data_IF_404852022228
#
_entry.id   IF_404852022228
#
_cell.length_a   1.000
_cell.length_b   1.000
_cell.length_c   1.000
_cell.angle_alpha   90.00
_cell.angle_beta   90.00
_cell.angle_gamma   90.00
#
_symmetry.space_group_name_H-M   'P 1'
#
loop_
_entity.id
_entity.type
_entity.pdbx_description
1 polymer ?
#
# COMPACT_ATOMS: atom_id res chain seq x y z
N UNK A 1 2.44 30.80 -12.71
CA UNK A 1 3.78 30.33 -12.79
C UNK A 1 3.44 30.49 -14.40
N UNK A 2 5.21 30.91 -14.76
CA UNK A 2 5.25 30.98 -16.10
C UNK A 2 5.82 29.39 -16.49
N UNK A 3 6.25 28.85 -17.69
CA UNK A 3 6.11 28.10 -18.37
C UNK A 3 8.19 27.07 -18.03
N UNK A 4 8.44 28.95 -17.30
CA UNK A 4 10.23 28.82 -17.36
C UNK A 4 10.14 28.58 -15.53
N UNK A 5 9.30 29.19 -14.65
CA UNK A 5 9.22 29.03 -13.33
C UNK A 5 8.51 27.49 -13.03
N UNK A 6 7.90 26.53 -13.89
CA UNK A 6 7.88 25.32 -13.55
C UNK A 6 8.74 24.16 -14.33
N UNK A 7 9.82 24.72 -15.14
CA UNK A 7 10.87 23.82 -15.36
C UNK A 7 11.78 23.62 -14.46
N UNK A 8 12.29 25.03 -13.69
CA UNK A 8 13.18 25.13 -12.21
C UNK A 8 12.81 24.20 -11.29
N UNK A 9 11.11 24.42 -11.12
CA UNK A 9 10.45 23.99 -9.86
C UNK A 9 10.87 22.30 -9.98
N UNK A 10 10.64 21.80 -11.56
CA UNK A 10 11.00 20.04 -11.52
C UNK A 10 12.24 19.97 -11.26
N UNK A 11 13.33 20.94 -12.36
CA UNK A 11 15.10 20.42 -12.18
C UNK A 11 15.54 20.54 -10.61
N UNK A 12 14.68 21.55 -10.02
CA UNK A 12 14.98 21.62 -8.41
C UNK A 12 14.65 20.84 -7.68
N UNK A 13 13.40 19.90 -7.94
CA UNK A 13 12.85 18.75 -7.14
C UNK A 13 13.43 17.43 -7.97
N UNK A 14 14.01 17.27 -8.91
CA UNK A 14 14.43 16.12 -9.48
C UNK A 14 16.08 16.27 -8.66
N UNK A 15 16.66 17.01 -8.66
CA UNK A 15 18.20 17.41 -7.60
C UNK A 15 18.01 16.98 -6.32
N UNK A 16 17.19 17.47 -5.47
CA UNK A 16 16.96 17.40 -4.23
C UNK A 16 16.49 15.46 -4.30
N UNK A 17 15.20 14.99 -5.00
CA UNK A 17 15.10 13.35 -5.73
C UNK A 17 16.40 12.93 -5.47
N UNK A 18 17.19 13.20 -6.20
CA UNK A 18 18.86 12.29 -6.59
C UNK A 18 19.33 12.74 -5.09
N UNK A 19 19.77 13.48 -4.50
CA UNK A 19 20.93 13.46 -3.77
C UNK A 19 20.35 13.31 -2.14
N UNK A 20 18.20 13.20 -1.93
CA UNK A 20 17.92 12.06 -1.22
C UNK A 20 18.41 10.62 -1.21
N UNK A 21 18.53 10.02 -2.57
CA UNK A 21 19.27 8.55 -2.69
C UNK A 21 20.41 8.64 -2.89
N UNK A 22 20.79 9.37 -2.83
CA UNK A 22 22.73 9.48 -3.23
C UNK A 22 23.46 9.47 -1.28
N UNK A 23 22.62 10.17 -0.64
CA UNK A 23 22.95 9.94 1.06
C UNK A 23 22.25 8.81 1.84
N UNK A 24 21.10 8.30 1.08
CA UNK A 24 20.54 7.20 1.73
C UNK A 24 21.75 6.17 1.30
N UNK A 25 21.96 5.93 -0.11
CA UNK A 25 22.91 4.58 -0.99
C UNK A 25 24.19 4.65 0.29
N UNK A 26 24.44 5.82 0.76
CA UNK A 26 25.81 5.79 1.27
C UNK A 26 25.38 5.80 3.22
N UNK A 27 23.64 5.14 3.26
CA UNK A 27 23.64 5.56 4.68
C UNK A 27 23.74 6.62 5.57
N UNK A 28 23.86 7.41 5.05
CA UNK A 28 23.97 8.84 5.84
C UNK A 28 22.44 9.81 6.13
N UNK A 29 21.84 8.57 6.22
CA UNK A 29 20.40 9.15 7.31
C UNK A 29 20.26 9.93 8.34
N UNK A 30 21.76 10.58 9.21
CA UNK A 30 21.70 10.83 10.50
C UNK A 30 21.96 12.58 10.10
N UNK A 31 22.86 12.67 8.57
CA UNK A 31 23.16 13.85 8.30
C UNK A 31 22.31 15.68 8.40
N UNK A 32 22.48 16.39 8.86
CA UNK A 32 21.84 17.50 8.03
C UNK A 32 21.20 18.01 6.62
N UNK A 33 22.15 17.13 5.68
CA UNK A 33 22.30 16.96 4.30
C UNK A 33 20.91 16.41 3.86
N UNK A 34 20.55 15.20 4.68
CA UNK A 34 19.41 14.23 4.55
C UNK A 34 18.47 14.98 4.51
N UNK A 35 18.54 15.36 5.76
CA UNK A 35 16.95 16.39 6.46
C UNK A 35 16.90 17.26 5.58
N UNK A 36 17.29 18.05 4.93
CA UNK A 36 17.55 19.61 4.05
C UNK A 36 16.85 18.66 2.58
N UNK A 37 17.24 17.71 2.33
CA UNK A 37 16.88 16.56 1.10
C UNK A 37 15.47 16.17 1.36
N UNK A 38 15.21 15.31 2.59
CA UNK A 38 13.89 15.25 2.88
C UNK A 38 13.18 16.21 3.03
N UNK A 39 13.26 17.20 3.88
CA UNK A 39 12.36 18.58 3.81
C UNK A 39 11.98 19.00 2.62
N UNK A 40 13.18 19.25 1.93
CA UNK A 40 12.67 19.71 0.27
C UNK A 40 11.63 18.62 -0.58
N UNK A 41 11.96 17.30 0.05
CA UNK A 41 10.71 16.43 -0.51
C UNK A 41 9.65 16.44 -0.16
N UNK A 42 9.25 17.07 1.41
CA UNK A 42 8.40 17.16 1.57
C UNK A 42 7.70 18.56 1.02
N UNK A 43 8.49 19.73 1.41
CA UNK A 43 7.99 20.96 0.84
C UNK A 43 7.83 21.44 -0.49
N UNK A 44 8.39 20.09 -1.79
CA UNK A 44 7.74 20.31 -3.36
C UNK A 44 6.32 20.09 -2.87
N UNK A 45 5.63 19.81 -2.01
CA UNK A 45 4.03 20.05 -1.78
C UNK A 45 3.64 21.13 -0.97
N UNK A 46 3.20 22.67 -1.48
CA UNK A 46 2.84 22.92 -0.94
C UNK A 46 1.29 23.38 -1.13
N UNK A 47 0.56 23.29 0.35
CA UNK A 47 -1.16 22.63 -0.41
C UNK A 47 -1.53 23.84 -0.50
N UNK A 48 -1.25 25.25 -0.48
CA UNK A 48 -1.62 26.75 -1.01
C UNK A 48 -2.07 27.15 -1.91
N UNK A 49 -3.77 26.64 -2.61
CA UNK A 49 -4.10 27.30 -3.65
C UNK A 49 -3.42 26.85 -4.84
N UNK A 50 -3.10 25.93 -5.09
CA UNK A 50 -2.37 25.39 -6.20
C UNK A 50 -3.12 25.75 -6.98
N UNK A 51 -2.77 26.74 -8.57
CA UNK A 51 -3.59 26.63 -9.61
C UNK A 51 -3.00 25.40 -10.11
N UNK A 52 -4.20 25.25 -10.98
CA UNK A 52 -3.98 23.57 -12.09
C UNK A 52 -2.63 23.57 -12.61
N UNK A 53 -1.74 24.14 -13.01
CA UNK A 53 -0.27 24.46 -13.12
C UNK A 53 0.89 23.73 -11.74
N UNK A 54 -0.12 23.32 -10.58
CA UNK A 54 0.72 22.59 -9.32
C UNK A 54 0.79 21.43 -9.25
N UNK A 55 -0.56 20.80 -9.63
CA UNK A 55 -1.52 19.50 -10.19
C UNK A 55 -0.60 18.77 -11.11
N UNK A 56 -0.45 19.81 -12.33
CA UNK A 56 0.25 19.48 -13.30
C UNK A 56 2.10 19.20 -13.05
N UNK A 57 2.38 20.02 -12.23
CA UNK A 57 3.64 19.65 -12.03
C UNK A 57 3.96 18.68 -11.23
N UNK A 58 3.15 18.40 -10.19
CA UNK A 58 3.05 17.61 -8.91
C UNK A 58 3.12 15.88 -9.71
N UNK A 59 1.86 15.65 -10.49
CA UNK A 59 1.39 14.68 -11.18
C UNK A 59 2.47 14.14 -12.20
N UNK A 60 3.39 15.45 -13.03
CA UNK A 60 4.84 15.46 -13.78
C UNK A 60 5.48 14.36 -12.97
N UNK A 61 6.07 15.36 -11.93
CA UNK A 61 7.07 14.36 -10.75
C UNK A 61 7.03 13.16 -10.72
N UNK A 62 5.67 12.98 -9.80
CA UNK A 62 4.89 11.49 -9.86
C UNK A 62 5.09 10.58 -11.34
N UNK A 63 4.85 10.69 -12.33
CA UNK A 63 5.15 9.95 -13.46
C UNK A 63 6.38 9.89 -13.71
N UNK A 64 7.38 11.03 -14.24
CA UNK A 64 8.69 10.84 -14.96
C UNK A 64 9.41 11.12 -13.74
N UNK A 65 9.41 11.19 -12.74
CA UNK A 65 10.23 10.58 -11.32
C UNK A 65 10.38 9.66 -10.68
N UNK A 66 8.84 9.88 -10.05
CA UNK A 66 9.03 8.79 -8.81
C UNK A 66 8.67 7.35 -9.32
N UNK A 67 8.65 7.34 -10.82
CA UNK A 67 7.74 5.80 -11.11
C UNK A 67 8.70 5.33 -12.06
N UNK A 68 9.81 6.01 -12.18
CA UNK A 68 10.76 5.26 -12.82
C UNK A 68 11.40 4.00 -11.72
N UNK A 69 12.18 3.00 -12.69
CA UNK A 69 12.36 1.85 -11.71
C UNK A 69 12.93 2.30 -11.27
N UNK A 70 14.66 2.93 -11.23
CA UNK A 70 15.64 3.04 -10.80
C UNK A 70 15.35 4.16 -9.33
N UNK A 71 14.64 5.00 -9.25
CA UNK A 71 13.85 6.24 -8.73
C UNK A 71 12.74 5.52 -7.41
N UNK A 72 12.05 4.57 -7.71
CA UNK A 72 11.16 4.09 -7.28
C UNK A 72 11.88 2.91 -6.44
N UNK A 73 12.54 2.07 -6.73
CA UNK A 73 13.62 0.99 -6.10
C UNK A 73 14.17 1.31 -4.57
N UNK A 74 14.71 2.49 -4.83
CA UNK A 74 15.79 3.07 -3.93
C UNK A 74 14.47 4.15 -2.80
N UNK A 75 13.44 4.58 -3.65
CA UNK A 75 12.29 5.17 -2.72
C UNK A 75 11.85 3.95 -1.61
N UNK A 76 11.26 2.78 -2.06
CA UNK A 76 11.11 1.86 -1.48
C UNK A 76 11.91 0.95 -0.31
N UNK A 77 13.35 1.13 -0.90
CA UNK A 77 15.00 0.83 0.09
C UNK A 77 14.63 2.04 1.50
N UNK A 78 14.45 3.06 0.83
CA UNK A 78 14.93 4.14 1.87
C UNK A 78 13.49 4.07 2.64
N UNK A 79 12.38 3.84 2.09
CA UNK A 79 11.13 3.65 3.28
C UNK A 79 11.79 2.50 4.32
N UNK A 80 11.84 1.25 3.70
CA UNK A 80 12.22 0.28 4.74
C UNK A 80 13.35 0.84 5.47
N UNK A 81 13.99 1.50 5.36
CA UNK A 81 15.25 1.40 6.42
C UNK A 81 15.16 2.42 6.76
N UNK A 82 14.22 3.48 6.97
CA UNK A 82 13.68 4.62 7.93
C UNK A 82 12.54 3.58 8.54
N UNK A 83 11.59 2.77 8.26
CA UNK A 83 10.87 2.18 8.72
C UNK A 83 11.21 1.13 10.26
N UNK A 84 12.76 0.48 9.86
CA UNK A 84 13.76 -0.60 10.35
C UNK A 84 13.87 0.40 11.15
N UNK A 85 14.65 1.65 11.30
CA UNK A 85 15.50 2.56 12.24
C UNK A 85 14.20 3.41 13.31
N UNK A 86 12.83 3.93 12.65
CA UNK A 86 11.59 4.14 13.46
C UNK A 86 11.15 2.93 14.49
N UNK A 87 11.68 1.76 13.83
CA UNK A 87 10.97 0.97 14.81
C UNK A 87 11.44 -0.56 14.49
N UNK A 88 12.30 -0.77 15.45
CA UNK A 88 13.27 -1.54 15.00
C UNK A 88 12.94 -3.38 15.06
N UNK A 89 13.61 -4.04 14.25
CA UNK A 89 12.83 -5.53 14.72
C UNK A 89 13.26 -6.50 15.66
N UNK A 90 13.96 -6.10 16.30
CA UNK A 90 14.24 -6.44 17.82
C UNK A 90 13.52 -6.15 19.22
N UNK A 91 12.22 -5.54 18.67
CA UNK A 91 11.26 -5.19 19.10
C UNK A 91 10.98 -6.12 20.70
N UNK A 92 11.46 -6.23 21.88
CA UNK A 92 11.27 -7.23 22.82
C UNK A 92 10.27 -5.98 23.82
N UNK A 93 9.54 -6.55 24.46
CA UNK A 93 8.94 -6.12 25.45
C UNK A 93 9.70 -5.32 26.86
N UNK A 94 10.84 -5.63 26.63
CA UNK A 94 11.64 -5.13 28.14
C UNK A 94 12.41 -4.21 27.01
N UNK A 95 11.96 -3.57 26.40
CA UNK A 95 12.84 -2.17 25.76
C UNK A 95 14.50 -2.15 24.23
N UNK A 96 13.48 -1.30 23.41
CA UNK A 96 14.02 -0.61 22.73
C UNK A 96 12.60 0.02 22.29
N UNK A 97 12.30 1.31 23.02
CA UNK A 97 11.24 2.16 22.21
C UNK A 97 11.30 2.66 21.06
N UNK A 98 10.33 3.11 19.86
CA UNK A 98 10.24 3.27 19.06
C UNK A 98 11.18 4.59 18.73
N UNK A 99 12.72 5.12 17.88
CA UNK A 99 13.31 6.06 18.22
C UNK A 99 13.01 7.43 17.35
N UNK A 100 12.73 8.01 18.37
CA UNK A 100 11.46 9.47 17.99
C UNK A 100 11.89 10.17 16.87
N UNK A 101 13.62 10.63 16.66
CA UNK A 101 13.88 11.21 15.49
C UNK A 101 14.23 10.43 14.07
N UNK A 102 13.91 8.96 14.13
CA UNK A 102 13.77 8.29 12.80
C UNK A 102 12.23 7.98 12.66
N UNK A 103 11.15 8.32 14.00
CA UNK A 103 9.96 8.27 13.50
C UNK A 103 9.67 9.36 12.50
N UNK A 104 9.82 10.64 13.17
CA UNK A 104 9.71 12.00 12.37
C UNK A 104 10.45 11.71 11.40
N UNK A 105 11.06 11.30 10.51
CA UNK A 105 11.82 11.11 9.15
C UNK A 105 10.71 10.32 8.71
N UNK A 106 10.37 9.53 9.33
CA UNK A 106 9.79 8.34 8.63
C UNK A 106 8.44 9.18 8.38
N UNK A 107 7.65 10.02 9.17
CA UNK A 107 6.21 10.52 8.87
C UNK A 107 6.79 11.60 8.08
N UNK A 108 7.64 12.38 7.60
CA UNK A 108 8.10 13.42 6.66
C UNK A 108 8.22 12.97 5.54
N UNK A 109 8.65 11.45 4.88
CA UNK A 109 9.00 10.75 4.01
C UNK A 109 7.18 9.94 3.81
N UNK A 110 6.93 9.65 4.32
CA UNK A 110 5.63 8.66 4.21
C UNK A 110 4.79 10.33 3.83
N UNK A 111 4.32 11.07 4.45
CA UNK A 111 3.73 12.48 3.63
C UNK A 111 4.06 12.95 2.37
N UNK A 112 5.59 12.86 2.19
CA UNK A 112 5.74 13.24 1.20
C UNK A 112 5.31 12.10 -0.12
N UNK A 113 5.19 10.79 -0.12
CA UNK A 113 4.60 9.51 -0.84
C UNK A 113 3.41 9.74 -0.45
N UNK A 114 2.42 9.81 0.35
CA UNK A 114 1.35 10.23 0.18
C UNK A 114 0.34 11.23 -0.51
N UNK A 115 1.15 12.77 -0.53
CA UNK A 115 1.13 13.83 -1.43
C UNK A 115 1.20 13.22 -2.45
N UNK A 116 2.06 12.95 -3.34
CA UNK A 116 2.16 11.92 -4.36
C UNK A 116 1.01 11.42 -5.20
N UNK A 117 0.78 10.39 -4.05
CA UNK A 117 -0.34 9.17 -4.17
C UNK A 117 -1.50 10.05 -4.25
N UNK A 118 -2.04 11.17 -3.95
CA UNK A 118 -3.00 12.12 -4.09
C UNK A 118 -3.47 12.33 -5.95
N UNK A 119 -2.32 12.80 -6.53
CA UNK A 119 -2.36 13.15 -8.02
C UNK A 119 -2.00 12.23 -8.80
N UNK A 120 -1.61 10.93 -8.25
CA UNK A 120 -0.91 10.12 -9.70
C UNK A 120 -1.05 8.98 -9.41
N UNK A 121 -2.41 8.40 -10.18
CA UNK A 121 -3.00 6.57 -10.01
C UNK A 121 -1.79 5.59 -10.53
N UNK A 122 -0.82 5.73 -11.55
CA UNK A 122 0.98 5.00 -11.78
C UNK A 122 1.17 4.95 -9.95
N UNK A 123 1.72 6.11 -10.01
CA UNK A 123 2.38 5.66 -8.77
C UNK A 123 1.87 5.33 -7.96
N UNK A 124 0.86 5.17 -7.22
CA UNK A 124 0.18 5.19 -6.42
C UNK A 124 -0.01 3.23 -6.23
N UNK A 125 -0.71 3.00 -7.68
CA UNK A 125 -0.78 1.68 -8.03
C UNK A 125 0.93 0.82 -8.12
N UNK A 126 1.59 1.50 -7.85
CA UNK A 126 3.31 1.00 -8.11
C UNK A 126 3.42 0.70 -7.07
N UNK A 127 3.31 1.94 -6.11
CA UNK A 127 3.79 1.83 -4.53
C UNK A 127 2.85 0.74 -3.47
N UNK A 128 1.46 0.60 -3.91
CA UNK A 128 0.75 -0.55 -3.24
C UNK A 128 0.69 -1.79 -3.75
N UNK A 129 1.32 -1.74 -4.93
CA UNK A 129 1.58 -3.33 -5.32
C UNK A 129 3.23 -3.77 -4.85
N UNK A 130 3.84 -2.51 -4.27
CA UNK A 130 5.42 -2.94 -3.81
C UNK A 130 5.09 -3.77 -2.68
N UNK A 131 5.79 -5.13 -2.42
CA UNK A 131 6.03 -6.11 -1.84
C UNK A 131 6.79 -5.82 -0.78
N UNK A 132 7.95 -5.15 -1.20
CA UNK A 132 8.75 -4.33 -0.20
C UNK A 132 8.05 -3.08 1.20
N UNK A 133 7.11 -2.23 0.10
CA UNK A 133 6.78 -1.15 0.93
C UNK A 133 5.68 -2.12 1.72
N UNK A 134 4.00 -2.83 1.27
CA UNK A 134 3.52 -3.40 2.13
C UNK A 134 3.92 -4.55 3.32
N UNK A 135 4.99 -4.87 3.18
CA UNK A 135 5.48 -5.57 4.39
C UNK A 135 5.74 -4.85 5.51
N UNK A 136 6.67 -3.82 5.48
CA UNK A 136 7.02 -2.67 5.96
C UNK A 136 5.79 -2.36 6.58
N UNK A 137 4.66 -1.69 5.80
CA UNK A 137 4.11 -0.65 6.27
C UNK A 137 2.76 -1.77 6.97
N UNK A 138 3.05 -3.51 6.90
CA UNK A 138 2.30 -4.20 7.56
C UNK A 138 2.47 -4.65 9.40
N UNK A 139 4.51 -4.44 8.82
CA UNK A 139 4.56 -4.63 9.88
C UNK A 139 5.32 -3.24 11.14
N UNK A 140 5.23 -2.54 10.68
CA UNK A 140 4.93 -1.26 11.48
C UNK A 140 3.56 -0.84 12.40
N UNK A 141 2.68 -1.52 11.65
CA UNK A 141 1.26 -1.47 11.76
C UNK A 141 0.82 -2.62 12.89
N UNK A 142 1.62 -3.68 12.77
CA UNK A 142 1.37 -4.77 13.56
C UNK A 142 2.05 -4.38 15.09
N UNK A 143 3.29 -3.60 15.48
CA UNK A 143 4.03 -3.73 15.89
C UNK A 143 3.35 -2.35 16.80
N UNK A 144 2.74 -1.15 16.17
CA UNK A 144 2.05 -0.03 16.62
C UNK A 144 1.34 -0.32 17.69
N UNK A 145 0.19 -1.08 16.73
CA UNK A 145 -0.89 -1.70 17.66
C UNK A 145 -0.95 -2.57 19.34
N UNK A 146 0.33 -3.21 19.34
CA UNK A 146 1.28 -3.81 20.52
C UNK A 146 1.58 -2.99 21.15
N UNK A 147 2.14 -1.54 21.39
CA UNK A 147 2.56 -0.92 21.55
C UNK A 147 2.39 0.65 22.90
N UNK A 148 2.69 1.00 23.53
CA UNK A 148 2.65 2.14 24.51
C UNK A 148 2.91 3.09 23.43
N UNK A 149 1.61 4.08 22.96
CA UNK A 149 2.06 5.06 22.09
C UNK A 149 2.39 6.49 22.85
N UNK A 150 3.57 7.09 22.00
CA UNK A 150 3.62 7.91 21.92
C UNK A 150 3.55 9.17 20.79
N UNK A 151 3.05 10.62 21.03
CA UNK A 151 2.52 11.42 20.45
C UNK A 151 2.80 11.65 18.56
N UNK A 152 4.31 11.03 18.79
CA UNK A 152 4.80 10.81 16.83
C UNK A 152 4.41 9.63 16.50
N UNK A 153 4.33 8.54 17.46
CA UNK A 153 3.50 7.09 16.85
C UNK A 153 2.47 7.18 16.67
N UNK A 154 1.86 7.94 17.31
CA UNK A 154 0.13 7.97 17.35
C UNK A 154 -0.05 8.89 15.52
N UNK A 155 0.95 9.94 15.50
CA UNK A 155 0.90 11.17 13.74
C UNK A 155 1.26 9.85 13.41
N UNK A 156 2.41 9.26 13.25
CA UNK A 156 2.86 8.12 12.31
C UNK A 156 1.84 7.08 11.85
N UNK A 157 1.08 6.78 12.80
CA UNK A 157 0.21 5.29 12.85
C UNK A 157 -1.10 6.02 11.94
N UNK A 158 -1.53 7.19 12.18
CA UNK A 158 -2.81 7.81 11.68
C UNK A 158 -2.00 8.44 10.32
N UNK A 159 -1.10 8.60 10.02
CA UNK A 159 -0.15 9.15 8.47
C UNK A 159 -0.20 8.04 7.65
N UNK A 160 0.02 7.17 7.89
CA UNK A 160 0.29 5.22 7.16
C UNK A 160 -1.13 5.38 7.04
N UNK A 161 -2.26 5.09 8.20
CA UNK A 161 -3.97 4.64 7.54
C UNK A 161 -4.11 5.34 6.66
N UNK A 162 -3.94 6.89 6.77
CA UNK A 162 -4.61 8.20 5.46
C UNK A 162 -3.89 7.89 4.21
N UNK A 163 -2.80 7.55 4.49
CA UNK A 163 -1.87 6.74 2.87
C UNK A 163 -2.64 5.54 2.44
N UNK A 164 -2.51 4.54 3.07
CA UNK A 164 -3.76 3.59 3.24
C UNK A 164 -5.37 3.99 2.27
N UNK A 165 -5.66 4.93 3.33
CA UNK A 165 -7.35 5.13 2.28
C UNK A 165 -7.13 5.92 1.44
N UNK A 166 -6.03 7.05 1.04
CA UNK A 166 -5.56 8.11 -0.10
C UNK A 166 -5.70 6.95 -1.43
N UNK A 167 -5.28 5.75 -1.06
CA UNK A 167 -5.17 4.86 -2.30
C UNK A 167 -6.32 3.93 -2.29
N UNK A 168 -6.95 3.89 -1.43
CA UNK A 168 -8.59 3.33 -1.53
C UNK A 168 -9.20 4.31 -2.04
N UNK A 169 -9.11 5.72 -2.14
CA UNK A 169 -10.09 6.66 -2.75
C UNK A 169 -10.26 6.54 -4.61
N UNK A 170 -9.02 6.06 -4.51
CA UNK A 170 -9.43 5.45 -6.46
C UNK A 170 -10.61 4.33 -6.61
N UNK A 171 -11.06 3.66 -5.61
CA UNK A 171 -11.34 2.78 -5.64
C UNK A 171 -11.81 1.03 -6.65
N UNK A 172 -10.29 0.79 -6.82
CA UNK A 172 -9.76 0.21 -7.65
C UNK A 172 -9.85 -1.45 -6.58
N UNK A 173 -10.81 -2.10 -7.36
CA UNK A 173 -10.75 -3.52 -6.71
C UNK A 173 -9.27 -4.21 -6.42
N UNK A 174 -8.44 -3.64 -7.47
CA UNK A 174 -6.68 -4.69 -7.56
C UNK A 174 -6.27 -3.97 -6.37
N UNK A 175 -7.01 -2.46 -5.99
CA UNK A 175 -5.99 -2.34 -4.81
C UNK A 175 -6.30 -2.73 -3.52
N UNK A 176 -7.73 -2.79 -3.23
CA UNK A 176 -8.24 -3.62 -2.22
C UNK A 176 -8.41 -5.20 -1.91
N UNK A 177 -8.01 -5.70 -3.08
CA UNK A 177 -7.45 -7.34 -2.85
C UNK A 177 -6.16 -7.26 -2.33
N UNK A 178 -5.32 -6.50 -3.03
CA UNK A 178 -3.96 -6.65 -2.59
C UNK A 178 -3.38 -5.91 -0.87
N UNK A 179 -4.38 -5.37 -0.82
CA UNK A 179 -4.14 -4.45 0.97
C UNK A 179 -5.03 -5.95 2.08
N UNK A 180 -5.76 -6.34 1.32
CA UNK A 180 -6.29 -7.30 1.73
C UNK A 180 -5.34 -8.39 2.00
N UNK A 181 -4.94 -9.10 0.84
CA UNK A 181 -3.61 -10.10 0.46
C UNK A 181 -2.95 -10.44 1.75
N UNK A 182 -2.57 -8.98 1.86
CA UNK A 182 -1.28 -8.60 3.14
C UNK A 182 -2.04 -8.32 4.18
N UNK A 183 -3.27 -8.92 4.35
CA UNK A 183 -4.01 -8.76 5.65
C UNK A 183 -4.23 -7.65 7.05
N UNK A 184 -3.74 -6.61 5.83
CA UNK A 184 -4.03 -5.25 6.57
C UNK A 184 -5.45 -4.84 7.38
N UNK A 185 -6.15 -5.38 6.48
CA UNK A 185 -7.60 -5.30 6.74
C UNK A 185 -8.10 -5.92 8.33
N UNK A 186 -6.93 -7.28 8.56
CA UNK A 186 -7.20 -8.09 9.36
C UNK A 186 -6.54 -7.17 10.78
N UNK A 187 -5.31 -6.29 10.71
CA UNK A 187 -4.60 -6.04 11.79
C UNK A 187 -5.38 -4.81 11.96
N UNK A 188 -6.17 -3.78 11.30
CA UNK A 188 -7.03 -2.75 11.27
C UNK A 188 -8.37 -2.79 12.27
N UNK A 189 -9.05 -3.89 12.31
CA UNK A 189 -9.75 -4.84 12.49
C UNK A 189 -9.79 -4.73 14.21
N UNK A 190 -8.33 -5.47 14.02
CA UNK A 190 -8.21 -6.02 15.24
C UNK A 190 -7.14 -4.77 16.31
N UNK A 191 -7.09 -3.74 15.66
CA UNK A 191 -6.43 -2.56 16.57
C UNK A 191 -7.11 -1.68 17.50
N UNK A 192 -6.43 -2.22 18.56
CA UNK A 192 -7.35 -1.31 19.91
C UNK A 192 -6.46 -0.31 20.13
N UNK A 193 -7.05 0.94 19.95
CA UNK A 193 -6.66 2.19 20.37
C UNK A 193 -7.22 2.89 20.64
N UNK A 194 -7.54 3.89 22.19
CA UNK A 194 -8.50 4.67 22.54
C UNK A 194 -8.34 6.16 21.35
N UNK A 195 -7.42 6.41 21.43
CA UNK A 195 -7.11 7.36 20.10
C UNK A 195 -8.18 7.86 18.78
N UNK A 196 -9.16 9.04 18.88
CA UNK A 196 -10.04 9.02 17.83
C UNK A 196 -9.66 9.18 16.30
N UNK A 197 -8.92 9.80 16.31
CA UNK A 197 -8.29 10.31 15.16
C UNK A 197 -7.27 9.22 14.80
N UNK A 198 -6.96 8.39 15.45
CA UNK A 198 -6.73 6.50 14.91
C UNK A 198 -7.78 5.82 14.47
N UNK A 199 -9.16 5.77 15.73
CA UNK A 199 -9.98 5.25 15.21
C UNK A 199 -10.81 5.52 13.89
N UNK A 200 -10.51 6.76 13.89
CA UNK A 200 -11.30 7.40 12.71
C UNK A 200 -11.07 7.36 11.52
N UNK A 201 -9.56 7.36 11.17
CA UNK A 201 -8.72 6.60 10.39
C UNK A 201 -8.97 4.98 9.58
N UNK A 202 -9.09 4.27 10.77
CA UNK A 202 -9.69 2.95 10.55
C UNK A 202 -10.83 2.48 9.94
N UNK A 203 -12.24 3.32 10.75
CA UNK A 203 -13.33 3.27 10.45
C UNK A 203 -13.22 3.70 8.66
N UNK A 204 -12.59 4.84 8.28
CA UNK A 204 -12.95 5.51 6.60
C UNK A 204 -11.98 3.80 6.04
N UNK A 205 -10.76 3.75 6.57
CA UNK A 205 -10.08 2.23 5.94
C UNK A 205 -11.37 1.35 5.35
N UNK A 206 -11.85 1.04 6.49
CA UNK A 206 -12.79 -0.44 6.90
C UNK A 206 -13.74 -0.17 5.89
N UNK A 207 -14.01 1.11 5.46
CA UNK A 207 -15.59 1.55 5.05
C UNK A 207 -15.08 1.18 3.95
N UNK A 208 -14.04 1.71 2.64
CA UNK A 208 -13.19 1.27 1.86
C UNK A 208 -13.09 -0.08 1.36
N UNK A 209 -12.89 -1.26 2.72
CA UNK A 209 -12.68 -2.48 2.05
C UNK A 209 -13.81 -3.51 2.24
N UNK A 210 -14.92 -2.87 2.81
CA UNK A 210 -16.06 -3.62 2.93
C UNK A 210 -16.86 -3.92 1.42
N UNK A 211 -16.89 -5.38 1.48
CA UNK A 211 -17.91 -5.73 0.38
C UNK A 211 -19.26 -5.90 0.68
N UNK A 212 -19.40 -6.16 1.71
CA UNK A 212 -21.29 -6.02 1.91
C UNK A 212 -21.64 -4.78 2.60
N UNK A 213 -22.96 -4.31 2.16
CA UNK A 213 -23.34 -3.33 3.16
C UNK A 213 -23.84 -3.23 4.48
N UNK A 214 -24.22 -4.79 4.83
CA UNK A 214 -24.34 -4.61 6.77
C UNK A 214 -23.04 -4.47 7.23
N UNK A 215 -22.38 -4.35 6.67
CA UNK A 215 -20.45 -4.29 7.41
C UNK A 215 -20.70 -2.65 7.69
N UNK A 216 -20.71 -1.71 6.62
CA UNK A 216 -20.75 -0.43 6.75
C UNK A 216 -22.05 -0.15 8.05
N UNK A 217 -22.49 -0.60 8.81
CA UNK A 217 -23.41 0.08 9.84
C UNK A 217 -22.45 0.33 10.76
N UNK A 218 -22.15 1.74 11.37
CA UNK A 218 -21.41 2.57 12.16
C UNK A 218 -22.61 2.28 13.50
N UNK A 219 -21.37 2.22 14.76
CA UNK A 219 -22.27 2.80 16.16
C UNK A 219 -22.30 4.16 16.31
N UNK A 220 -23.34 4.43 17.63
CA UNK A 220 -23.53 5.74 16.86
C UNK A 220 -22.62 6.46 17.81
N UNK A 221 -21.53 5.98 18.64
CA UNK A 221 -20.18 6.70 18.66
C UNK A 221 -19.53 7.42 17.72
N UNK A 222 -19.40 6.26 16.52
CA UNK A 222 -18.20 6.45 15.37
C UNK A 222 -18.96 7.64 14.47
N UNK A 223 -20.20 7.43 14.28
CA UNK A 223 -21.30 8.48 13.90
C UNK A 223 -20.86 9.77 14.37
N UNK A 224 -20.78 10.10 15.34
CA UNK A 224 -20.59 11.28 15.85
C UNK A 224 -18.56 11.85 16.16
N UNK A 225 -18.13 11.02 16.00
CA UNK A 225 -17.05 11.01 15.87
C UNK A 225 -16.36 11.61 13.92
N UNK A 226 -16.79 10.24 13.48
CA UNK A 226 -16.82 10.99 12.15
C UNK A 226 -18.14 12.43 11.71
N UNK A 227 -18.94 12.58 12.10
CA UNK A 227 -19.41 13.64 12.35
C UNK A 227 -18.95 14.92 12.19
N UNK A 228 -18.08 15.20 13.66
CA UNK A 228 -17.62 15.94 14.11
C UNK A 228 -16.12 16.23 13.39
N UNK A 229 -15.74 15.52 12.64
CA UNK A 229 -14.41 16.00 11.38
C UNK A 229 -14.89 15.93 9.97
N UNK A 230 -16.48 16.01 9.90
CA UNK A 230 -16.74 16.15 8.41
C UNK A 230 -17.29 18.01 8.81
N UNK A 231 -17.82 17.69 9.98
CA UNK A 231 -18.07 19.41 9.98
C UNK A 231 -16.98 20.33 9.59
N UNK A 232 -16.12 19.83 10.64
CA UNK A 232 -14.48 20.64 10.70
C UNK A 232 -14.34 20.81 9.59
N UNK A 233 -13.64 19.82 8.33
CA UNK A 233 -13.49 19.84 7.11
C UNK A 233 -13.99 20.01 5.99
N UNK A 234 -15.08 19.46 5.98
CA UNK A 234 -16.09 19.61 4.65
C UNK A 234 -16.53 21.08 4.55
N UNK A 235 -17.30 21.04 5.85
CA UNK A 235 -19.03 22.09 5.82
C UNK A 235 -17.51 23.31 6.72
N UNK A 236 -16.40 22.91 7.77
CA UNK A 236 -16.46 24.16 8.05
C UNK A 236 -14.94 25.28 6.95
N UNK A 237 -14.83 24.15 6.06
CA UNK A 237 -13.64 24.74 4.93
C UNK A 237 -11.92 24.40 5.52
N UNK A 238 -12.09 24.13 6.97
CA UNK A 238 -10.85 24.21 7.73
C UNK A 238 -10.00 22.73 7.29
N UNK A 239 -8.45 22.90 6.94
CA UNK A 239 -7.58 22.23 6.81
C UNK A 239 -7.20 21.36 8.09
N UNK A 240 -7.85 19.87 7.68
CA UNK A 240 -6.93 19.02 8.61
C UNK A 240 -6.03 18.74 8.15
N UNK A 241 -4.62 18.28 9.20
CA UNK A 241 -3.68 17.84 9.01
C UNK A 241 -3.47 16.46 8.30
N UNK A 242 -5.18 15.19 8.68
CA UNK A 242 -4.70 14.13 8.15
C UNK A 242 -5.72 13.72 7.02
N UNK A 243 -6.96 14.22 7.51
CA UNK A 243 -8.34 14.45 6.76
C UNK A 243 -8.09 15.23 5.14
N UNK A 244 -8.43 14.24 4.62
CA UNK A 244 -8.59 14.77 3.13
C UNK A 244 -10.04 15.08 2.76
N UNK A 245 -10.75 16.56 2.83
CA UNK A 245 -12.07 16.68 2.57
C UNK A 245 -13.53 15.34 1.58
N UNK A 246 -12.43 15.79 0.22
CA UNK A 246 -12.93 14.43 -0.74
C UNK A 246 -13.22 13.46 -0.49
N UNK A 247 -12.14 12.68 0.70
CA UNK A 247 -11.78 11.39 0.76
C UNK A 247 -13.03 11.25 1.91
N UNK A 248 -13.35 12.34 2.94
CA UNK A 248 -13.92 12.43 3.78
C UNK A 248 -15.67 12.16 3.28
N UNK A 249 -16.11 13.32 2.05
CA UNK A 249 -17.29 13.36 1.32
C UNK A 249 -17.44 11.76 0.65
N UNK A 250 -16.62 11.17 0.44
CA UNK A 250 -16.64 10.18 -0.26
C UNK A 250 -17.19 8.91 0.64
N UNK A 251 -16.47 8.85 2.08
CA UNK A 251 -16.85 8.05 3.01
C UNK A 251 -18.47 7.82 3.19
N UNK A 252 -18.77 9.31 3.26
CA UNK A 252 -20.33 9.47 3.76
C UNK A 252 -20.59 9.24 2.88
N UNK A 253 -20.72 9.03 1.38
CA UNK A 253 -21.63 8.60 0.71
C UNK A 253 -21.77 6.94 0.65
N UNK A 254 -20.17 6.36 0.95
CA UNK A 254 -20.58 4.85 0.78
C UNK A 254 -21.19 4.69 1.72
N UNK A 255 -20.75 5.19 3.37
CA UNK A 255 -21.68 5.01 4.51
C UNK A 255 -23.37 4.66 4.74
N UNK A 256 -23.55 6.33 3.54
CA UNK A 256 -25.28 6.10 3.46
C UNK A 256 -25.56 4.84 2.91
N UNK A 257 -24.71 4.05 1.92
CA UNK A 257 -25.65 2.98 1.78
C UNK A 257 -26.58 1.97 2.46
N UNK A 258 -25.93 2.20 3.65
CA UNK A 258 -26.61 1.67 4.77
C UNK A 258 -27.40 2.37 5.00
N UNK A 259 -28.66 1.52 5.12
CA UNK A 259 -30.38 2.60 5.08
C UNK A 259 -30.26 2.93 6.82
N UNK A 260 -29.74 2.74 7.81
CA UNK A 260 -29.78 3.16 9.28
C UNK A 260 -28.37 4.02 9.30
N UNK A 261 -27.44 3.98 8.89
CA UNK A 261 -26.62 5.41 8.71
C UNK A 261 -27.13 6.24 7.86
N UNK A 262 -27.81 5.95 6.85
CA UNK A 262 -28.30 7.12 6.23
C UNK A 262 -29.49 8.29 7.16
N UNK A 263 -30.17 7.26 7.65
CA UNK A 263 -31.35 8.23 8.81
C UNK A 263 -30.65 8.65 9.49
N UNK A 264 -29.39 8.10 10.62
CA UNK A 264 -28.74 8.75 11.58
C UNK A 264 -28.09 10.17 11.04
N UNK A 265 -27.53 10.12 9.78
CA UNK A 265 -27.25 11.33 9.30
C UNK A 265 -28.06 12.44 8.74
N UNK A 266 -29.25 12.37 8.31
CA UNK A 266 -30.68 12.91 7.44
C UNK A 266 -30.89 13.36 9.03
N UNK A 267 -30.82 12.99 9.87
CA UNK A 267 -31.28 12.98 11.51
C UNK A 267 -30.69 14.80 12.17
N UNK A 268 -29.36 14.73 11.52
CA UNK A 268 -27.68 15.84 11.66
C UNK A 268 -27.74 16.84 11.15
N UNK A 269 -29.17 17.15 9.82
CA UNK A 269 -29.13 18.42 9.23
C UNK A 269 -28.21 18.33 8.26
N UNK A 270 -27.42 17.28 7.69
CA UNK A 270 -26.56 17.66 6.91
C UNK A 270 -26.89 17.65 5.39
N UNK A 271 -28.02 17.26 4.97
CA UNK A 271 -28.33 17.67 3.72
C UNK A 271 -28.17 18.98 3.33
N UNK A 272 -28.79 19.81 4.74
CA UNK A 272 -28.95 21.19 4.41
C UNK A 272 -27.72 21.92 4.42
N UNK A 273 -26.62 21.38 5.17
CA UNK A 273 -24.97 21.95 5.27
C UNK A 273 -24.52 21.92 3.93
N UNK A 274 -24.74 20.51 3.40
CA UNK A 274 -24.24 19.98 2.54
C UNK A 274 -24.62 21.02 1.02
N UNK A 275 -25.85 20.99 1.30
CA UNK A 275 -26.80 21.98 0.11
C UNK A 275 -26.40 24.18 0.09
N UNK A 276 -25.74 24.15 1.31
CA UNK A 276 -26.22 25.41 1.97
C UNK A 276 -24.20 25.94 1.57
N UNK A 277 -23.19 24.96 0.93
CA UNK A 277 -22.23 25.41 0.82
C UNK A 277 -21.93 26.22 -0.60
N UNK A 278 -21.23 26.89 -0.38
CA UNK A 278 -20.78 28.06 -1.59
C UNK A 278 -20.02 27.07 -2.78
N UNK A 279 -19.87 27.55 -3.73
CA UNK A 279 -19.18 27.25 -5.20
C UNK A 279 -17.98 26.52 -4.59
N UNK A 280 -16.91 27.91 -4.00
CA UNK A 280 -15.83 27.49 -3.86
C UNK A 280 -15.28 26.58 -2.89
N UNK A 281 -16.57 26.17 -1.88
CA UNK A 281 -16.16 24.77 -1.34
C UNK A 281 -16.86 23.57 -1.73
N UNK A 282 -17.66 23.63 -2.97
CA UNK A 282 -17.61 22.69 -3.85
C UNK A 282 -16.37 21.71 -4.41
N UNK A 283 -15.83 20.68 -4.06
CA UNK A 283 -14.70 19.59 -4.25
C UNK A 283 -15.45 18.78 -5.43
N UNK A 284 -15.50 19.97 -6.76
CA UNK A 284 -16.32 19.16 -7.81
C UNK A 284 -18.26 19.02 -7.55
N UNK A 285 -18.48 20.02 -8.12
CA UNK A 285 -20.20 20.22 -8.21
C UNK A 285 -21.07 18.90 -8.65
N UNK A 286 -20.39 18.13 -8.76
CA UNK A 286 -21.44 16.85 -9.01
C UNK A 286 -21.06 16.30 -7.87
N UNK A 287 -19.72 15.72 -7.10
CA UNK A 287 -19.65 15.22 -5.79
C UNK A 287 -20.58 15.68 -4.64
N UNK A 288 -20.67 16.65 -4.17
CA UNK A 288 -21.18 17.27 -3.67
C UNK A 288 -23.10 17.15 -3.54
N UNK A 289 -23.13 16.97 -5.01
CA UNK A 289 -24.67 16.87 -5.15
C UNK A 289 -25.17 15.61 -4.83
N UNK A 290 -24.05 14.41 -5.72
CA UNK A 290 -24.24 13.17 -5.32
C UNK A 290 -24.34 12.65 -3.93
N UNK A 291 -23.51 13.13 -3.00
CA UNK A 291 -23.52 13.01 -1.81
C UNK A 291 -25.11 13.47 -1.44
N UNK A 292 -25.63 14.85 -1.00
CA UNK A 292 -26.99 15.50 -1.07
C UNK A 292 -27.91 14.08 -1.59
N UNK A 293 -28.03 14.17 -2.80
CA UNK A 293 -28.80 13.09 -3.14
C UNK A 293 -29.10 11.51 -2.57
N UNK A 294 -27.97 11.27 -3.00
CA UNK A 294 -28.01 9.26 -1.66
C UNK A 294 -28.48 9.48 -0.40
N UNK A 295 -28.23 10.88 -0.08
CA UNK A 295 -28.14 11.13 1.51
C UNK A 295 -29.95 11.38 1.75
N UNK A 296 -30.69 11.59 1.01
CA UNK A 296 -31.85 12.33 0.62
C UNK A 296 -32.46 10.40 0.68
N UNK A 297 -33.27 10.54 2.27
CA UNK A 297 -33.79 8.79 2.06
C UNK A 297 -34.83 8.38 0.83
N UNK A 298 -34.64 8.38 -0.49
CA UNK A 298 -35.38 8.10 -1.65
C UNK A 298 -34.95 7.38 -2.32
N UNK A 299 -33.55 7.14 -2.28
CA UNK A 299 -32.67 7.07 -3.07
C UNK A 299 -32.52 5.40 -3.19
N UNK A 300 -32.88 4.72 -4.17
CA UNK A 300 -32.80 2.95 -3.86
C UNK A 300 -30.96 2.62 -3.62
N UNK A 301 -30.51 1.52 -3.17
CA UNK A 301 -29.19 1.26 -2.65
C UNK A 301 -28.56 0.93 -4.01
N UNK A 302 -29.44 0.10 -5.24
CA UNK A 302 -28.73 0.11 -6.32
C UNK A 302 -28.22 1.41 -6.96
N UNK A 303 -29.24 2.02 -7.17
CA UNK A 303 -29.48 3.61 -7.56
C UNK A 303 -28.24 4.40 -7.23
N UNK A 304 -28.04 4.22 -5.83
CA UNK A 304 -27.05 5.19 -5.28
C UNK A 304 -25.76 4.43 -5.45
N UNK A 305 -25.50 3.27 -5.82
CA UNK A 305 -24.44 2.38 -5.48
C UNK A 305 -23.77 2.55 -7.44
N UNK A 306 -24.82 2.63 -8.13
CA UNK A 306 -24.04 3.31 -9.61
C UNK A 306 -24.22 4.33 -9.77
N UNK A 307 -24.62 5.29 -9.08
CA UNK A 307 -23.97 6.87 -9.15
C UNK A 307 -22.73 6.66 -8.41
N UNK A 308 -22.43 6.04 -7.51
CA UNK A 308 -20.70 6.44 -6.66
C UNK A 308 -19.70 5.63 -7.40
N UNK A 309 -20.15 4.70 -8.18
CA UNK A 309 -19.34 3.85 -9.21
C UNK A 309 -19.33 4.60 -10.33
N UNK A 310 -20.23 5.57 -11.14
CA UNK A 310 -20.00 6.21 -12.15
C UNK A 310 -18.79 7.73 -11.45
N UNK A 311 -18.86 8.25 -10.42
CA UNK A 311 -18.00 9.18 -9.96
C UNK A 311 -16.71 8.76 -9.81
N UNK A 312 -16.70 7.68 -9.26
CA UNK A 312 -15.68 6.65 -9.59
C UNK A 312 -14.53 6.61 -10.56
N UNK A 313 -15.32 6.60 -11.75
CA UNK A 313 -14.92 6.17 -12.73
C UNK A 313 -14.83 7.29 -13.60
N UNK A 314 -15.13 8.64 -13.38
CA UNK A 314 -15.01 10.22 -13.82
C UNK A 314 -13.81 10.59 -13.03
N UNK A 315 -13.81 10.11 -11.90
CA UNK A 315 -12.78 10.80 -10.93
C UNK A 315 -11.38 9.95 -11.24
N UNK A 316 -11.50 8.74 -11.70
CA UNK A 316 -10.02 7.92 -12.42
C UNK A 316 -9.52 8.38 -13.69
N UNK A 317 -10.94 8.95 -14.44
CA UNK A 317 -10.38 9.30 -15.82
C UNK A 317 -9.50 10.48 -16.02
N UNK A 318 -10.30 11.25 -15.43
CA UNK A 318 -9.59 12.81 -14.97
C UNK A 318 -8.13 12.59 -14.61
N UNK A 319 -8.02 11.68 -14.01
CA UNK A 319 -5.85 11.72 -12.92
C UNK A 319 -5.56 10.89 -13.86
N UNK A 320 -6.29 9.91 -14.91
CA UNK A 320 -5.67 9.27 -15.87
C UNK A 320 -5.29 10.02 -17.07
N UNK A 321 -6.20 11.10 -17.54
CA UNK A 321 -6.28 11.83 -18.65
C UNK A 321 -5.27 13.09 -18.20
N UNK A 322 -4.85 13.55 -16.76
CA UNK A 322 -3.89 14.33 -16.69
C UNK A 322 -2.36 13.69 -16.74
N UNK A 323 -2.49 12.54 -16.11
CA UNK A 323 -1.08 11.63 -16.34
C UNK A 323 -0.67 11.43 -17.73
N UNK A 324 -1.65 11.18 -18.71
CA UNK A 324 -1.36 11.38 -19.87
C UNK A 324 -0.82 12.86 -20.74
N UNK A 325 -1.42 13.78 -20.29
CA UNK A 325 -1.19 14.94 -20.29
C UNK A 325 0.46 15.69 -19.87
N UNK A 326 0.41 15.06 -18.98
CA UNK A 326 1.73 15.71 -18.21
C UNK A 326 2.75 14.74 -18.68
N UNK A 327 2.74 13.77 -19.43
CA UNK A 327 3.89 12.64 -20.18
C UNK A 327 4.53 13.13 -21.37
N UNK A 328 6.02 13.46 -21.01
CA UNK A 328 6.42 13.85 -21.91
C UNK A 328 7.36 12.24 -22.53
N UNK A 329 6.92 12.43 -24.18
CA UNK A 329 7.45 11.26 -24.70
C UNK A 329 9.04 10.86 -24.49
N UNK A 330 9.21 9.98 -23.15
CA UNK A 330 11.05 9.86 -23.02
C UNK A 330 10.88 7.99 -23.32
N UNK A 331 11.00 7.63 -24.42
CA UNK A 331 12.01 6.53 -25.01
C UNK A 331 12.58 5.66 -23.76
N UNK A 332 11.67 4.26 -23.69
CA UNK A 332 12.20 3.09 -22.41
C UNK A 332 11.66 3.19 -21.27
N UNK A 333 10.26 2.67 -21.48
CA UNK A 333 10.17 1.30 -20.91
C UNK A 333 8.79 1.10 -20.54
N UNK A 334 8.13 0.44 -21.80
CA UNK A 334 6.69 -0.04 -21.90
C UNK A 334 5.90 -0.46 -20.39
N UNK A 335 4.65 -0.07 -20.28
CA UNK A 335 3.75 -0.39 -18.88
C UNK A 335 3.56 -2.22 -18.85
N UNK A 336 3.86 -2.65 -19.93
CA UNK A 336 3.45 -3.89 -20.34
C UNK A 336 4.43 -5.10 -19.70
N UNK A 337 5.73 -4.20 -18.46
CA UNK A 337 6.48 -4.99 -18.22
C UNK A 337 6.34 -5.81 -16.89
N UNK A 338 5.11 -5.02 -16.28
CA UNK A 338 4.64 -5.57 -14.73
C UNK A 338 3.21 -6.37 -14.63
N UNK A 339 3.34 -6.88 -15.95
CA UNK A 339 2.45 -7.97 -16.10
C UNK A 339 2.94 -9.48 -15.35
N UNK A 340 3.29 -9.54 -14.00
CA UNK A 340 3.39 -10.71 -13.75
C UNK A 340 2.57 -11.56 -14.75
N UNK A 341 3.39 -12.43 -15.76
CA UNK A 341 2.70 -13.23 -16.59
C UNK A 341 2.42 -14.64 -15.30
N UNK A 342 1.37 -14.38 -14.88
CA UNK A 342 0.84 -15.61 -14.16
C UNK A 342 1.43 -17.08 -15.60
N UNK A 343 1.82 -18.41 -15.13
CA UNK A 343 1.76 -19.15 -15.92
C UNK A 343 0.63 -19.50 -16.16
N UNK A 344 0.62 -19.39 -17.38
CA UNK A 344 -0.25 -19.62 -18.26
C UNK A 344 -0.19 -21.37 -18.67
N UNK A 345 -1.31 -21.99 -18.05
CA UNK A 345 -0.81 -23.18 -18.56
C UNK A 345 -0.08 -23.51 -20.06
N UNK A 346 0.39 -25.04 -19.69
CA UNK A 346 1.65 -25.12 -21.26
C UNK A 346 0.17 -25.84 -22.08
N UNK A 347 0.15 -25.01 -23.08
CA UNK A 347 -0.63 -25.95 -24.49
C UNK A 347 0.70 -26.52 -24.82
N UNK A 348 -0.79 -27.95 -24.96
CA UNK A 348 0.06 -29.26 -25.35
C UNK A 348 0.44 -29.25 -27.16
N UNK A 349 1.71 -28.97 -27.69
CA UNK A 349 2.14 -29.18 -28.50
C UNK A 349 1.73 -29.45 -29.82
N UNK A 350 2.17 -28.79 -31.22
CA UNK A 350 2.98 -29.69 -31.71
C UNK A 350 4.05 -28.61 -32.89
N UNK A 351 5.30 -29.47 -32.77
CA UNK A 351 6.43 -29.98 -33.85
C UNK A 351 6.60 -29.13 -34.86
N UNK A 352 8.21 -29.05 -34.76
CA UNK A 352 9.10 -29.32 -36.53
C UNK A 352 9.97 -28.03 -36.55
N UNK A 353 10.96 -27.91 -36.36
CA UNK A 353 12.09 -28.17 -37.53
C UNK A 353 13.38 -26.47 -37.35
N UNK A 354 14.38 -27.52 -36.70
CA UNK A 354 15.61 -26.98 -37.34
C UNK A 354 15.99 -25.77 -37.91
N UNK A 355 17.31 -24.84 -37.45
CA UNK A 355 18.22 -24.59 -37.81
C UNK A 355 19.32 -24.11 -37.28
N UNK A 356 20.68 -24.52 -36.81
CA UNK A 356 21.63 -23.35 -36.45
C UNK A 356 22.89 -23.34 -37.65
N UNK A 357 23.55 -22.33 -37.33
CA UNK A 357 25.37 -22.38 -36.12
C UNK A 357 25.64 -21.38 -36.11
N UNK A 358 26.09 -21.22 -34.74
CA UNK A 358 27.44 -21.63 -34.48
C UNK A 358 28.55 -20.40 -34.30
N UNK A 359 28.92 -19.88 -33.03
CA UNK A 359 29.80 -19.13 -33.06
C UNK A 359 30.23 -19.94 -31.22
N UNK A 360 31.69 -20.62 -31.05
CA UNK A 360 31.86 -21.01 -29.93
C UNK A 360 32.18 -19.86 -29.21
N UNK A 361 31.93 -20.22 -27.65
CA UNK A 361 32.62 -19.73 -26.25
C UNK A 361 32.06 -20.52 -25.21
N UNK A 362 32.67 -20.79 -24.29
CA UNK A 362 33.43 -22.02 -23.63
C UNK A 362 31.71 -21.96 -22.55
N UNK A 363 30.94 -22.79 -22.38
CA UNK A 363 29.77 -22.61 -21.23
C UNK A 363 30.16 -23.43 -20.32
N UNK A 364 30.53 -22.30 -19.00
CA UNK A 364 30.15 -22.82 -17.51
C UNK A 364 28.45 -22.80 -17.17
N UNK A 365 28.27 -23.72 -17.06
CA UNK A 365 26.62 -23.97 -16.58
C UNK A 365 26.13 -22.74 -16.00
N UNK A 366 25.23 -22.17 -16.45
CA UNK A 366 24.46 -20.77 -16.31
C UNK A 366 23.53 -21.27 -14.94
N UNK A 367 22.98 -22.01 -14.49
CA UNK A 367 21.91 -22.33 -13.68
C UNK A 367 22.51 -22.58 -12.08
N UNK A 368 24.07 -22.41 -11.78
CA UNK A 368 24.31 -22.72 -10.31
C UNK A 368 23.47 -22.15 -9.42
N UNK A 369 22.09 -22.36 -9.27
CA UNK A 369 21.91 -22.05 -7.75
C UNK A 369 22.40 -22.04 -6.64
N UNK A 370 22.88 -20.96 -5.70
CA UNK A 370 23.77 -20.75 -4.66
C UNK A 370 22.80 -21.22 -3.41
N UNK A 371 22.29 -22.25 -3.41
CA UNK A 371 21.50 -22.49 -2.46
C UNK A 371 20.90 -23.86 -2.50
N UNK A 372 20.14 -23.99 -1.43
CA UNK A 372 19.25 -25.37 -1.71
C UNK A 372 17.88 -25.24 -2.16
N UNK A 373 16.66 -25.96 -2.67
CA UNK A 373 15.22 -25.52 -2.67
C UNK A 373 14.96 -26.33 -1.65
N UNK A 374 14.37 -25.80 -0.59
CA UNK A 374 13.46 -26.39 0.54
C UNK A 374 11.88 -26.43 -0.32
N UNK A 375 11.72 -27.80 -0.08
CA UNK A 375 10.07 -28.50 -0.19
C UNK A 375 9.56 -28.19 1.15
N UNK A 376 8.33 -27.62 1.65
CA UNK A 376 7.67 -27.15 2.69
C UNK A 376 6.35 -28.05 2.45
N UNK A 377 5.93 -28.79 2.87
CA UNK A 377 4.44 -29.63 2.37
C UNK A 377 4.22 -30.33 3.73
N UNK A 378 2.80 -30.94 3.44
CA UNK A 378 1.99 -31.47 5.06
C UNK A 378 2.54 -33.33 4.93
N UNK A 379 2.44 -33.61 5.54
CA UNK A 379 2.87 -34.79 5.99
C UNK A 379 1.75 -35.57 5.08
N UNK A 380 0.70 -35.50 5.06
CA UNK A 380 -0.27 -36.13 4.15
C UNK A 380 0.25 -35.71 2.36
N UNK A 381 0.92 -35.00 2.69
CA UNK A 381 1.34 -35.08 0.72
C UNK A 381 2.96 -35.72 0.43
N UNK A 382 3.70 -36.16 1.55
CA UNK A 382 4.76 -36.66 1.32
C UNK A 382 5.30 -37.40 -0.14
N UNK A 383 4.35 -38.53 -0.45
CA UNK A 383 4.57 -38.77 -1.46
C UNK A 383 4.86 -37.98 -2.86
N UNK A 384 3.90 -36.97 -2.59
CA UNK A 384 4.52 -35.83 -3.98
C UNK A 384 5.67 -35.18 -3.78
N UNK A 385 5.84 -34.80 -2.51
CA UNK A 385 6.71 -33.74 -2.23
C UNK A 385 7.97 -34.95 -2.43
N UNK A 386 8.11 -36.45 -1.98
CA UNK A 386 8.98 -36.93 -2.50
C UNK A 386 9.58 -37.18 -4.07
N UNK A 387 8.41 -37.31 -4.93
CA UNK A 387 8.06 -37.01 -5.99
C UNK A 387 8.93 -36.07 -6.69
N UNK A 388 8.74 -34.74 -6.40
CA UNK A 388 9.33 -33.85 -7.04
C UNK A 388 10.73 -33.66 -6.59
N UNK A 389 11.00 -33.85 -5.17
CA UNK A 389 12.46 -34.19 -4.56
C UNK A 389 13.29 -34.48 -5.75
N UNK A 390 12.70 -36.31 -6.15
CA UNK A 390 13.54 -36.91 -6.82
C UNK A 390 13.65 -36.53 -8.33
N UNK A 391 12.43 -35.83 -9.12
CA UNK A 391 12.95 -35.16 -10.18
C UNK A 391 13.97 -34.32 -10.61
N UNK A 392 13.86 -33.71 -9.06
CA UNK A 392 14.96 -32.25 -8.89
C UNK A 392 16.29 -32.22 -8.44
N UNK A 393 16.48 -33.84 -8.13
CA UNK A 393 17.60 -34.14 -7.29
C UNK A 393 18.62 -35.01 -8.99
N UNK A 394 17.52 -35.74 -9.76
CA UNK A 394 18.10 -36.28 -11.08
C UNK A 394 18.69 -35.15 -12.17
N UNK A 395 18.09 -33.33 -11.48
CA UNK A 395 18.85 -32.41 -12.18
C UNK A 395 19.92 -32.01 -11.75
N UNK A 396 20.81 -32.42 -10.71
CA UNK A 396 21.64 -32.03 -9.89
C UNK A 396 21.14 -31.00 -8.77
N UNK A 397 19.47 -30.54 -8.61
CA UNK A 397 19.38 -29.66 -7.90
C UNK A 397 19.80 -29.38 -6.72
N UNK A 398 20.31 -29.31 -5.42
CA UNK A 398 20.37 -29.58 -4.27
C UNK A 398 19.07 -29.18 -3.43
N UNK A 399 18.49 -30.28 -2.78
CA UNK A 399 16.81 -29.66 -2.47
C UNK A 399 17.22 -30.25 -0.58
N UNK A 400 16.20 -29.75 0.07
CA UNK A 400 16.36 -30.08 1.60
C UNK A 400 14.52 -30.23 1.81
N UNK A 401 14.08 -31.40 2.54
CA UNK A 401 12.87 -31.82 3.44
C UNK A 401 13.20 -32.44 4.24
N UNK A 402 11.98 -32.15 5.31
CA UNK A 402 11.81 -31.92 6.52
C UNK A 402 12.43 -34.02 6.97
N UNK A 403 12.02 -34.13 5.93
CA UNK A 403 12.07 -35.93 6.42
C UNK A 403 13.50 -36.63 6.64
N UNK A 404 13.97 -35.64 5.79
CA UNK A 404 15.98 -36.09 5.65
C UNK A 404 16.81 -35.76 6.88
N UNK A 405 16.09 -34.96 7.65
CA UNK A 405 16.79 -34.20 8.72
C UNK A 405 16.40 -34.42 9.97
N UNK A 406 14.77 -35.21 9.97
CA UNK A 406 13.91 -35.32 10.96
C UNK A 406 14.60 -36.65 12.18
N UNK A 407 16.19 -36.44 12.89
CA UNK A 407 16.37 -37.55 13.83
C UNK A 407 16.16 -37.36 15.50
N UNK A 408 16.14 -36.05 15.35
CA UNK A 408 16.64 -35.53 16.99
C UNK A 408 15.38 -34.17 17.05
N UNK A 409 14.55 -34.57 18.47
CA UNK A 409 13.53 -33.60 18.54
C UNK A 409 13.39 -32.56 19.14
N UNK A 410 14.99 -32.06 19.46
CA UNK A 410 15.37 -30.68 20.68
C UNK A 410 15.55 -29.57 19.44
N UNK A 411 16.08 -29.70 18.23
CA UNK A 411 16.10 -28.76 17.21
C UNK A 411 15.71 -28.60 15.90
N UNK A 412 14.18 -29.18 15.85
CA UNK A 412 13.62 -28.88 14.64
C UNK A 412 13.54 -27.61 14.06
N UNK A 413 12.88 -26.77 14.62
CA UNK A 413 12.81 -25.19 14.74
C UNK A 413 14.03 -24.67 13.60
N UNK A 414 15.31 -24.78 14.87
CA UNK A 414 16.37 -23.98 14.35
C UNK A 414 16.84 -24.66 12.94
N UNK A 415 16.50 -26.04 12.74
CA UNK A 415 16.96 -26.67 11.67
C UNK A 415 15.99 -26.06 10.38
N UNK A 416 15.03 -26.31 10.56
CA UNK A 416 13.90 -25.27 9.51
C UNK A 416 14.09 -24.05 9.27
N UNK A 417 14.51 -23.41 10.30
CA UNK A 417 14.82 -21.39 10.31
C UNK A 417 15.90 -21.72 9.37
N UNK A 418 17.11 -22.57 9.62
CA UNK A 418 18.29 -22.17 8.94
C UNK A 418 18.25 -23.02 7.20
N UNK A 419 17.79 -24.36 7.28
CA UNK A 419 16.65 -24.64 5.76
C UNK A 419 16.13 -23.32 4.80
N UNK A 420 15.52 -22.90 5.72
CA UNK A 420 14.20 -21.49 4.70
C UNK A 420 15.68 -20.71 4.69
N UNK A 421 16.36 -20.05 5.54
CA UNK A 421 17.50 -18.65 5.42
C UNK A 421 18.70 -19.14 4.38
N UNK A 422 18.95 -20.34 3.91
CA UNK A 422 19.74 -20.64 3.45
C UNK A 422 19.27 -21.38 1.66
N UNK A 423 18.00 -21.45 1.56
CA UNK A 423 17.13 -21.80 0.49
C UNK A 423 17.19 -20.51 -0.42
N UNK A 424 17.88 -21.41 -1.90
CA UNK A 424 17.39 -20.27 -3.26
C UNK A 424 15.91 -20.06 -3.13
N UNK A 425 15.28 -21.08 -3.08
CA UNK A 425 13.63 -21.58 -3.50
C UNK A 425 12.86 -21.94 -2.18
N UNK A 426 11.78 -21.53 -1.52
CA UNK A 426 10.96 -22.36 -0.78
C UNK A 426 9.92 -22.49 -1.71
N UNK A 427 9.58 -24.06 -1.95
CA UNK A 427 8.76 -24.81 -2.80
C UNK A 427 7.39 -25.06 -1.98
N UNK A 428 6.46 -24.75 -1.92
CA UNK A 428 5.30 -24.53 -0.76
C UNK A 428 4.47 -25.33 -1.38
N UNK A 429 4.15 -26.78 -1.17
CA UNK A 429 2.75 -27.51 -1.83
C UNK A 429 1.68 -27.38 -1.12
N UNK A 430 1.02 -26.10 -1.60
CA UNK A 430 -0.05 -25.77 -0.94
C UNK A 430 -1.71 -26.44 -0.95
N UNK A 431 -1.59 -27.74 0.17
CA UNK A 431 -3.00 -28.45 0.40
C UNK A 431 -3.85 -28.09 1.10
N UNK A 432 -5.42 -28.56 1.55
CA UNK A 432 -5.76 -28.22 2.20
C UNK A 432 -5.42 -28.54 3.38
N UNK A 433 -4.77 -29.97 3.61
CA UNK A 433 -3.94 -30.71 4.83
C UNK A 433 -3.03 -29.57 4.88
N UNK A 434 -1.72 -28.91 4.66
CA UNK A 434 -0.98 -28.18 4.14
C UNK A 434 -1.82 -27.26 5.49
N UNK A 435 -3.13 -26.54 4.45
CA UNK A 435 -3.84 -25.36 5.53
C UNK A 435 -3.65 -25.93 6.69
N UNK A 436 -4.26 -27.27 7.03
CA UNK A 436 -4.66 -27.65 8.27
C UNK A 436 -3.58 -28.13 9.29
N UNK A 437 -2.39 -28.41 8.99
CA UNK A 437 -1.63 -29.18 10.12
C UNK A 437 -1.48 -28.53 10.72
N UNK A 438 -1.06 -28.97 12.39
CA UNK A 438 -0.28 -28.66 13.24
C UNK A 438 1.08 -27.46 13.46
N UNK A 439 1.82 -27.88 12.54
CA UNK A 439 3.15 -27.63 12.23
C UNK A 439 3.29 -26.84 11.70
N UNK A 440 2.14 -26.04 10.54
CA UNK A 440 2.05 -24.90 9.96
C UNK A 440 0.86 -23.69 10.75
N UNK A 441 0.19 -24.50 11.99
CA UNK A 441 -0.39 -23.80 12.56
C UNK A 441 0.20 -23.09 14.01
N UNK A 442 1.59 -23.53 13.96
CA UNK A 442 2.32 -23.53 15.56
C UNK A 442 2.98 -22.12 15.95
N UNK A 443 3.20 -21.32 14.73
CA UNK A 443 4.02 -19.72 14.53
C UNK A 443 2.68 -19.03 14.99
N UNK A 444 1.68 -19.16 14.70
CA UNK A 444 0.42 -18.03 14.93
C UNK A 444 -0.89 -17.83 16.14
N UNK A 445 -0.76 -18.55 16.91
CA UNK A 445 -1.08 -17.81 17.88
C UNK A 445 -0.83 -19.07 19.46
N UNK A 446 0.20 -18.37 19.89
CA UNK A 446 -0.01 -18.87 21.33
C UNK A 446 0.15 -17.58 22.51
N UNK A 447 -1.21 -17.34 22.94
CA UNK A 447 -1.92 -16.41 23.87
C UNK A 447 -1.06 -15.28 24.64
#
# INVERSE_FOLDING_TARGET
MSKNDFGELYEATSKHIKQLIILANSKKYATAEFDESLKSFVNSFSPEDAPANITEYRTKVAVDILSRLSVFDNLISIYRELGRMAIPLSYSTFNPLPCEKWVLKLMDFQQSLTNYMVVSISFTQKLIKSDIYLTEVRRILHIMSTMKMSEAVLSLTTLIICSLNTSLAYEYSCLTKVLRDYGLRNILTCYTCPDPTIKLAINIFLTFTYTDISQLHLKVEYIELFMQQFHYTVIGGRKSHFFDASILNKVLRLLALNAENRIEFGNRDIVRHLTSLSDSQSYGTNEISTTTHILSSKVPVIDATQEILSLAEAYRSNITELEEKVRTYFEGASIDEFLLQYPTEPDIGDDQSEDKPSIVVEEGNPYHLDGHIMISYSHNDDKIALKIKESLENEEIKIWIDKDHMVQDVKILDAMANAVQNAAIVLILFSKSYQQSANTRADYCKE
#
